data_IF_472559216873
#
_entry.id   IF_472559216873
#
_cell.length_a   1.000
_cell.length_b   1.000
_cell.length_c   1.000
_cell.angle_alpha   90.00
_cell.angle_beta   90.00
_cell.angle_gamma   90.00
#
_symmetry.space_group_name_H-M   'P 1'
#
loop_
_entity.id
_entity.type
_entity.pdbx_description
1 polymer ?
#
# COMPACT_ATOMS: atom_id res chain seq x y z
N UNK A 1 61.49 -36.30 4.52
CA UNK A 1 62.96 -35.17 3.51
C UNK A 1 61.99 -34.51 2.86
N UNK A 2 61.31 -33.19 3.35
CA UNK A 2 61.91 -31.90 3.41
C UNK A 2 61.61 -31.17 2.06
N UNK A 3 61.07 -30.03 1.71
CA UNK A 3 60.67 -29.03 0.56
C UNK A 3 62.61 -28.44 -0.36
N UNK A 4 62.14 -27.85 -1.07
CA UNK A 4 61.42 -26.57 -1.01
C UNK A 4 60.41 -26.49 -2.71
N UNK A 5 60.10 -25.35 -2.41
CA UNK A 5 60.06 -23.82 -2.82
C UNK A 5 59.52 -24.17 -4.52
N UNK A 6 58.26 -23.05 -4.74
CA UNK A 6 58.41 -22.00 -5.80
C UNK A 6 56.42 -21.51 -6.41
N UNK A 7 56.19 -20.40 -5.71
CA UNK A 7 55.09 -19.74 -6.56
C UNK A 7 54.49 -18.66 -5.81
N UNK A 8 55.56 -17.68 -6.10
CA UNK A 8 55.46 -16.14 -6.13
C UNK A 8 54.30 -15.72 -7.11
N UNK A 9 52.79 -15.06 -6.60
CA UNK A 9 52.45 -13.82 -6.53
C UNK A 9 51.86 -13.59 -8.14
N UNK A 10 50.90 -13.38 -7.48
CA UNK A 10 50.26 -11.53 -8.55
C UNK A 10 48.90 -11.75 -8.41
N UNK A 11 48.68 -11.16 -7.37
CA UNK A 11 47.75 -9.19 -7.23
C UNK A 11 46.96 -9.09 -7.59
N UNK A 12 46.00 -9.35 -7.40
CA UNK A 12 44.63 -8.63 -7.58
C UNK A 12 43.35 -7.71 -6.59
N UNK A 13 43.43 -6.61 -6.36
CA UNK A 13 42.45 -5.81 -5.76
C UNK A 13 42.69 -5.81 -4.03
N UNK A 14 43.38 -5.10 -3.50
CA UNK A 14 43.38 -4.27 -2.29
C UNK A 14 41.74 -3.68 -2.69
N UNK A 15 40.80 -3.54 -2.75
CA UNK A 15 39.38 -2.51 -2.65
C UNK A 15 40.00 -1.36 -1.34
N UNK A 16 40.53 -0.57 -2.07
CA UNK A 16 40.86 0.96 -1.25
C UNK A 16 38.81 0.89 -0.99
N UNK A 17 38.71 0.90 -0.07
CA UNK A 17 37.32 1.00 0.95
C UNK A 17 37.26 2.13 1.23
N UNK A 18 36.72 3.25 0.00
CA UNK A 18 37.08 4.89 0.31
C UNK A 18 36.07 5.24 1.16
N UNK A 19 36.34 5.49 2.40
CA UNK A 19 35.78 6.25 3.49
C UNK A 19 34.27 6.54 2.94
N UNK A 20 34.05 5.58 3.58
CA UNK A 20 32.12 5.50 3.79
C UNK A 20 32.12 6.32 5.07
N UNK A 21 32.62 7.65 5.34
CA UNK A 21 32.17 8.88 5.80
C UNK A 21 30.97 8.39 6.89
N UNK A 22 31.26 8.13 7.82
CA UNK A 22 30.40 7.87 9.21
C UNK A 22 29.51 9.05 9.29
N UNK A 23 28.57 8.58 8.35
CA UNK A 23 27.45 9.98 8.42
C UNK A 23 27.03 9.65 9.90
N UNK A 24 27.13 10.20 10.86
CA UNK A 24 26.46 10.09 12.10
C UNK A 24 24.68 10.67 11.77
N UNK A 25 24.68 9.27 12.30
CA UNK A 25 22.63 9.82 12.32
C UNK A 25 22.01 10.71 13.65
N UNK A 26 23.09 11.14 14.18
CA UNK A 26 23.07 12.19 15.24
C UNK A 26 22.95 13.58 15.12
N UNK A 27 23.15 14.00 13.92
CA UNK A 27 22.43 15.33 13.56
C UNK A 27 21.56 15.13 12.38
N UNK A 28 20.33 15.54 12.84
CA UNK A 28 18.97 15.57 12.65
C UNK A 28 18.76 16.94 13.04
N UNK A 29 19.46 17.71 12.48
CA UNK A 29 19.24 19.30 12.43
C UNK A 29 18.43 19.29 11.42
N UNK A 30 17.04 19.92 12.08
CA UNK A 30 16.33 20.39 11.38
C UNK A 30 16.29 21.97 10.10
N UNK A 31 17.23 22.84 11.21
CA UNK A 31 17.63 23.86 10.97
C UNK A 31 18.53 23.96 9.59
N UNK A 32 18.95 22.66 9.39
CA UNK A 32 20.25 22.78 8.31
C UNK A 32 19.67 22.25 7.09
N UNK A 33 18.45 22.43 7.07
CA UNK A 33 17.32 21.81 5.60
C UNK A 33 17.05 22.95 5.44
N UNK A 34 17.56 23.57 3.56
CA UNK A 34 16.90 24.67 3.52
C UNK A 34 15.57 24.54 3.20
N UNK A 35 14.95 26.03 3.84
CA UNK A 35 13.47 26.27 3.67
C UNK A 35 12.57 25.58 2.27
N UNK A 36 12.54 25.88 1.40
CA UNK A 36 12.53 25.17 0.05
C UNK A 36 12.58 23.96 0.00
N UNK A 37 12.89 22.76 0.87
CA UNK A 37 13.11 21.37 1.13
C UNK A 37 12.03 21.25 2.23
N UNK A 38 11.75 22.24 2.95
CA UNK A 38 11.36 21.92 3.94
C UNK A 38 9.47 21.59 3.92
N UNK A 39 8.72 20.43 3.95
CA UNK A 39 6.98 19.78 4.09
C UNK A 39 6.51 19.79 4.93
N UNK A 40 5.75 20.82 5.26
CA UNK A 40 4.86 20.35 6.07
C UNK A 40 3.37 19.47 5.94
N UNK A 41 2.89 18.59 5.98
CA UNK A 41 1.74 17.81 6.18
C UNK A 41 0.90 18.35 7.57
N UNK A 42 0.02 19.56 7.52
CA UNK A 42 -1.06 19.81 8.66
C UNK A 42 -2.12 18.92 9.24
N UNK A 43 -2.17 19.28 10.99
CA UNK A 43 -3.54 19.05 11.32
C UNK A 43 -3.85 17.42 11.44
N UNK A 44 -3.39 17.68 12.73
CA UNK A 44 -4.20 16.37 13.37
C UNK A 44 -5.71 16.50 13.99
N UNK A 45 -6.34 16.02 12.41
CA UNK A 45 -8.07 16.28 12.28
C UNK A 45 -8.57 14.70 12.65
N UNK A 46 -9.30 14.82 14.12
CA UNK A 46 -10.17 13.59 14.02
C UNK A 46 -10.97 12.88 12.90
N UNK A 47 -10.32 11.57 12.57
CA UNK A 47 -10.98 11.28 11.53
C UNK A 47 -11.98 10.34 11.76
N UNK A 48 -12.91 10.75 10.87
CA UNK A 48 -14.61 9.69 11.17
C UNK A 48 -14.23 8.42 10.93
N UNK A 49 -14.54 7.52 12.22
CA UNK A 49 -14.36 6.13 12.17
C UNK A 49 -15.88 5.33 12.57
N UNK A 50 -15.46 4.03 11.73
CA UNK A 50 -17.04 3.51 11.35
C UNK A 50 -16.90 2.03 11.99
N UNK A 51 -17.25 1.30 12.98
CA UNK A 51 -17.30 -0.22 12.84
C UNK A 51 -17.81 -1.43 12.06
N UNK A 52 -17.32 -2.00 11.66
CA UNK A 52 -17.82 -2.92 10.56
C UNK A 52 -17.13 -4.24 10.99
N UNK A 53 -17.77 -5.33 10.20
CA UNK A 53 -17.50 -6.68 10.50
C UNK A 53 -16.97 -6.91 9.04
N UNK A 54 -15.38 -7.65 9.81
CA UNK A 54 -14.69 -8.61 8.60
C UNK A 54 -14.51 -10.39 9.00
N UNK A 55 -15.44 -11.14 7.78
CA UNK A 55 -15.34 -12.26 7.80
C UNK A 55 -15.53 -12.80 9.47
N UNK A 56 -16.75 -11.88 10.14
CA UNK A 56 -17.39 -12.01 12.05
C UNK A 56 -16.36 -11.61 12.86
N UNK A 57 -15.09 -10.79 12.46
CA UNK A 57 -14.24 -10.06 13.05
C UNK A 57 -14.49 -8.17 13.04
N UNK A 58 -15.01 -8.07 14.14
CA UNK A 58 -15.21 -6.65 14.43
C UNK A 58 -14.19 -5.52 14.43
N UNK A 59 -13.91 -5.06 13.30
CA UNK A 59 -12.76 -3.84 13.35
C UNK A 59 -13.51 -2.54 12.74
N UNK A 60 -12.51 -1.71 12.65
CA UNK A 60 -13.10 0.12 12.24
C UNK A 60 -12.50 0.42 10.34
N UNK A 61 -13.72 0.84 9.85
CA UNK A 61 -13.06 1.83 8.96
C UNK A 61 -12.69 3.35 9.24
N UNK A 62 -11.09 4.01 9.03
CA UNK A 62 -11.03 5.34 8.98
C UNK A 62 -11.20 5.85 8.12
N UNK A 63 -11.99 7.14 8.12
CA UNK A 63 -11.17 7.98 7.01
C UNK A 63 -10.11 8.85 6.33
N UNK A 64 -10.15 8.24 5.15
CA UNK A 64 -8.88 8.62 4.44
C UNK A 64 -8.67 10.12 4.69
N UNK A 65 -7.52 9.99 4.47
CA UNK A 65 -6.79 11.90 3.60
C UNK A 65 -7.19 12.19 2.06
N UNK A 66 -7.52 13.41 2.33
CA UNK A 66 -8.28 13.95 0.55
C UNK A 66 -7.08 13.52 -0.26
N UNK A 67 -6.02 13.00 0.01
CA UNK A 67 -4.49 12.91 -0.43
C UNK A 67 -4.52 11.33 -1.39
N UNK A 68 -5.38 10.77 0.00
CA UNK A 68 -4.87 9.13 -0.33
C UNK A 68 -6.31 9.11 -1.09
N UNK A 69 -7.40 9.75 -1.35
CA UNK A 69 -8.85 9.24 -1.94
C UNK A 69 -7.91 9.85 -3.52
N UNK A 70 -7.51 10.95 -3.98
CA UNK A 70 -6.94 11.27 -4.61
C UNK A 70 -5.92 10.67 -5.60
N UNK A 71 -4.76 10.10 -5.22
CA UNK A 71 -4.15 8.80 -5.21
C UNK A 71 -4.79 8.04 -6.25
N UNK A 72 -6.09 7.60 -5.43
CA UNK A 72 -6.24 6.53 -5.33
C UNK A 72 -7.18 6.12 -6.37
N UNK A 73 -7.89 7.86 -6.90
CA UNK A 73 -8.84 8.09 -8.00
C UNK A 73 -7.97 7.90 -9.30
N UNK A 74 -6.75 8.49 -9.44
CA UNK A 74 -6.11 7.92 -10.99
C UNK A 74 -6.24 6.44 -11.16
N UNK A 75 -6.11 5.30 -10.02
CA UNK A 75 -5.81 3.88 -10.76
C UNK A 75 -7.77 3.40 -11.32
N UNK A 76 -8.80 4.76 -11.11
CA UNK A 76 -9.85 4.24 -11.98
C UNK A 76 -10.02 4.64 -13.52
N UNK A 77 -8.26 5.02 -13.94
CA UNK A 77 -8.61 5.93 -14.75
C UNK A 77 -8.75 3.98 -16.15
N UNK A 78 -9.12 4.02 -17.05
CA UNK A 78 -9.51 3.30 -18.41
C UNK A 78 -7.75 2.57 -18.31
N UNK A 79 -6.68 3.72 -18.58
CA UNK A 79 -5.48 3.92 -19.17
C UNK A 79 -4.36 2.74 -18.03
N UNK A 80 -4.95 2.52 -16.45
CA UNK A 80 -4.11 2.10 -15.51
C UNK A 80 -4.07 0.70 -15.95
N UNK A 81 -3.18 0.05 -15.72
CA UNK A 81 -3.07 -1.52 -15.89
C UNK A 81 -3.58 -2.09 -14.73
N UNK A 82 -4.23 -3.51 -14.68
CA UNK A 82 -4.25 -4.31 -13.84
C UNK A 82 -3.32 -4.41 -12.17
N UNK A 83 -2.43 -4.31 -12.39
CA UNK A 83 -1.08 -4.28 -11.47
C UNK A 83 -1.38 -3.26 -10.61
N UNK A 84 -1.13 -2.07 -11.40
CA UNK A 84 -1.17 -0.39 -10.57
C UNK A 84 -2.36 -0.54 -10.15
N UNK A 85 -3.61 -0.32 -10.59
CA UNK A 85 -4.91 -0.73 -9.85
C UNK A 85 -5.35 -1.38 -8.48
N UNK A 86 -4.60 -2.68 -8.68
CA UNK A 86 -5.10 -3.44 -7.71
C UNK A 86 -3.72 -2.70 -6.32
N UNK A 87 -2.67 -2.51 -6.87
CA UNK A 87 -1.58 -1.73 -6.03
C UNK A 87 -2.48 -0.73 -5.07
N UNK A 88 -3.35 0.20 -6.14
CA UNK A 88 -3.63 1.48 -5.30
C UNK A 88 -5.33 1.21 -4.60
N UNK A 89 -5.98 0.00 -4.96
CA UNK A 89 -7.19 -0.67 -4.26
C UNK A 89 -6.50 -0.85 -3.09
N UNK A 90 -5.65 -1.57 -2.43
CA UNK A 90 -4.84 -2.27 -1.52
C UNK A 90 -4.10 -1.65 -0.62
N UNK A 91 -3.88 -0.46 -1.13
CA UNK A 91 -2.95 0.85 -0.59
C UNK A 91 -4.09 1.66 0.10
N UNK A 92 -5.51 1.95 -0.63
CA UNK A 92 -6.47 2.90 0.22
C UNK A 92 -7.50 1.62 0.67
N UNK A 93 -7.53 0.26 0.66
CA UNK A 93 -7.84 -0.37 2.05
C UNK A 93 -7.08 -0.14 3.12
N UNK A 94 -6.13 -0.25 3.06
CA UNK A 94 -4.99 -0.32 4.18
C UNK A 94 -4.77 0.90 4.67
N UNK A 95 -4.99 1.79 4.34
CA UNK A 95 -5.26 3.38 5.12
C UNK A 95 -6.49 3.78 5.76
N UNK A 96 -7.64 2.99 5.32
CA UNK A 96 -9.13 2.59 5.55
C UNK A 96 -8.99 2.00 6.49
N UNK A 97 -8.66 0.47 6.52
CA UNK A 97 -8.52 -0.33 7.76
C UNK A 97 -7.84 0.22 9.11
N UNK A 98 -8.06 0.32 10.23
CA UNK A 98 -7.29 -0.02 11.31
C UNK A 98 -6.50 -0.81 12.10
N UNK A 99 -5.52 -1.19 12.30
CA UNK A 99 -4.82 -1.84 12.59
C UNK A 99 -5.06 -3.84 12.66
N UNK A 100 -6.37 -4.23 13.48
CA UNK A 100 -6.43 -5.12 13.64
C UNK A 100 -7.30 -5.55 12.08
N UNK A 101 -7.95 -4.91 11.53
CA UNK A 101 -8.54 -4.90 10.45
C UNK A 101 -7.52 -5.41 9.30
N UNK A 102 -6.38 -4.49 8.64
CA UNK A 102 -5.23 -4.87 8.09
C UNK A 102 -4.71 -6.43 8.54
N UNK A 103 -3.82 -6.86 9.73
CA UNK A 103 -3.47 -7.73 9.87
C UNK A 103 -4.77 -9.06 9.41
N UNK A 104 -5.80 -9.18 10.01
CA UNK A 104 -6.55 -9.82 9.57
C UNK A 104 -6.50 -10.29 8.04
N UNK A 105 -6.83 -8.75 6.97
CA UNK A 105 -7.08 -9.30 5.78
C UNK A 105 -5.73 -9.60 5.48
N UNK A 106 -4.78 -9.31 6.01
CA UNK A 106 -3.49 -9.91 5.32
C UNK A 106 -3.03 -11.40 5.74
N UNK A 107 -3.35 -11.65 6.43
CA UNK A 107 -3.41 -13.26 7.44
C UNK A 107 -4.46 -13.52 6.23
N UNK A 108 -5.54 -13.49 5.70
CA UNK A 108 -6.26 -14.34 4.45
C UNK A 108 -5.92 -14.35 3.57
N UNK A 109 -5.04 -13.50 3.27
CA UNK A 109 -4.69 -13.10 1.46
C UNK A 109 -3.10 -14.28 1.78
N UNK A 110 -2.60 -14.47 2.95
CA UNK A 110 -1.38 -15.09 2.76
C UNK A 110 -2.05 -16.72 2.90
N UNK A 111 -3.03 -16.97 3.71
CA UNK A 111 -3.90 -18.52 3.52
C UNK A 111 -4.42 -19.16 2.79
N UNK A 112 -3.58 -20.03 1.85
CA UNK A 112 -3.96 -20.84 0.89
C UNK A 112 -4.78 -21.48 1.14
N UNK A 113 -5.54 -21.68 2.47
CA UNK A 113 -6.32 -22.54 2.98
C UNK A 113 -7.70 -21.76 2.72
N UNK A 114 -7.72 -20.79 2.29
CA UNK A 114 -9.20 -19.43 2.39
C UNK A 114 -9.43 -18.74 1.19
N UNK A 115 -10.52 -18.97 0.22
CA UNK A 115 -11.25 -18.61 -0.59
C UNK A 115 -11.25 -17.12 -0.19
N UNK A 116 -9.82 -16.71 -0.27
CA UNK A 116 -9.80 -14.91 -0.48
C UNK A 116 -9.97 -14.19 -1.99
N UNK A 117 -11.04 -14.00 -2.27
CA UNK A 117 -11.55 -13.25 -3.73
C UNK A 117 -11.28 -12.03 -3.74
N UNK A 118 -11.23 -11.41 -4.82
CA UNK A 118 -10.89 -9.91 -5.54
C UNK A 118 -12.57 -9.83 -4.90
N UNK A 119 -13.65 -10.14 -4.49
CA UNK A 119 -14.92 -9.74 -4.40
C UNK A 119 -14.67 -9.44 -3.05
N UNK A 120 -14.25 -9.55 -1.99
CA UNK A 120 -13.70 -9.04 -0.93
C UNK A 120 -13.31 -7.79 -0.76
N UNK A 121 -12.17 -7.64 -1.42
CA UNK A 121 -11.73 -6.05 -1.90
C UNK A 121 -12.80 -5.26 -2.66
N UNK A 122 -13.50 -5.82 -3.37
CA UNK A 122 -14.42 -4.79 -4.67
C UNK A 122 -15.22 -4.50 -3.17
N UNK A 123 -15.69 -5.38 -2.20
CA UNK A 123 -17.15 -4.87 -1.26
C UNK A 123 -16.66 -3.79 -0.32
N UNK A 124 -15.20 -4.09 0.17
CA UNK A 124 -14.74 -3.09 0.72
C UNK A 124 -13.98 -1.30 0.39
N UNK A 125 -13.87 -1.56 -0.65
CA UNK A 125 -13.80 -0.72 -1.85
C UNK A 125 -14.80 0.01 -2.11
N UNK A 126 -16.11 -0.27 -2.43
CA UNK A 126 -17.42 0.08 -2.43
C UNK A 126 -17.97 0.81 -1.50
N UNK A 127 -17.93 0.30 0.07
CA UNK A 127 -18.07 0.91 1.04
C UNK A 127 -17.60 2.04 1.33
N UNK A 128 -16.03 2.39 1.04
CA UNK A 128 -15.09 3.33 1.35
C UNK A 128 -15.46 4.48 0.39
N UNK A 129 -15.98 3.92 -0.98
CA UNK A 129 -15.80 5.02 -2.42
C UNK A 129 -17.50 5.19 -2.06
N UNK A 130 -18.30 4.70 -1.47
CA UNK A 130 -19.90 4.98 -1.01
C UNK A 130 -19.80 6.24 -0.36
N UNK A 131 -18.92 5.84 1.05
CA UNK A 131 -19.05 6.86 2.44
C UNK A 131 -18.21 8.54 2.32
N UNK A 132 -16.87 7.79 1.47
CA UNK A 132 -16.38 9.21 1.38
C UNK A 132 -15.53 9.44 0.07
N UNK A 133 -15.75 9.14 -1.35
CA UNK A 133 -15.61 9.03 -2.71
C UNK A 133 -16.28 9.76 -3.35
N UNK A 134 -16.81 10.61 -2.89
CA UNK A 134 -18.15 11.89 -3.33
C UNK A 134 -17.23 12.74 -3.88
N UNK A 135 -17.05 12.96 -5.47
CA UNK A 135 -16.07 13.72 -6.30
C UNK A 135 -14.82 13.75 -6.93
N UNK A 136 -14.61 12.54 -5.65
CA UNK A 136 -12.85 11.21 -6.64
C UNK A 136 -13.22 10.54 -7.55
N UNK A 137 -14.59 9.97 -7.51
CA UNK A 137 -14.82 9.18 -8.64
C UNK A 137 -15.90 9.35 -9.29
N UNK A 138 -15.53 9.15 -10.73
CA UNK A 138 -16.30 10.13 -11.87
C UNK A 138 -18.05 8.67 -11.62
N UNK A 139 -19.25 9.03 -11.70
CA UNK A 139 -20.40 8.86 -11.29
C UNK A 139 -20.61 7.44 -12.15
N UNK A 140 -20.22 7.75 -13.26
CA UNK A 140 -19.99 6.41 -14.47
C UNK A 140 -18.99 5.25 -14.11
N UNK A 141 -17.70 5.36 -13.67
CA UNK A 141 -16.99 4.65 -13.02
C UNK A 141 -18.23 4.03 -12.02
N UNK A 142 -18.68 4.42 -10.88
CA UNK A 142 -19.54 3.84 -10.28
C UNK A 142 -20.75 2.78 -10.22
N UNK A 143 -21.40 3.19 -11.41
CA UNK A 143 -22.19 2.49 -11.78
C UNK A 143 -21.79 0.90 -12.58
N UNK A 144 -20.50 1.20 -13.48
CA UNK A 144 -20.02 -0.06 -14.28
C UNK A 144 -19.71 -0.84 -13.16
N UNK A 145 -19.18 -0.47 -11.98
CA UNK A 145 -18.65 -1.00 -10.65
C UNK A 145 -19.50 -1.93 -10.31
N UNK A 146 -21.08 -1.31 -10.20
CA UNK A 146 -21.94 -2.06 -9.04
C UNK A 146 -22.22 -2.83 -10.22
N UNK A 147 -22.58 -3.11 -11.73
CA UNK A 147 -23.29 -3.60 -12.76
C UNK A 147 -22.36 -5.13 -13.05
N UNK A 148 -20.55 -4.67 -12.85
CA UNK A 148 -19.51 -5.92 -13.02
C UNK A 148 -19.67 -6.92 -11.59
N UNK A 149 -19.64 -6.03 -10.44
CA UNK A 149 -20.17 -7.11 -9.30
C UNK A 149 -21.57 -7.60 -9.44
N UNK A 150 -22.76 -7.43 -10.17
CA UNK A 150 -23.62 -8.09 -10.35
C UNK A 150 -23.59 -9.35 -11.67
N UNK A 151 -23.06 -9.36 -12.28
CA UNK A 151 -22.92 -10.07 -13.43
C UNK A 151 -21.88 -11.21 -12.92
N UNK A 152 -20.67 -11.06 -11.95
CA UNK A 152 -20.06 -12.15 -11.17
C UNK A 152 -20.89 -12.78 -10.16
N UNK A 153 -22.09 -12.26 -9.90
CA UNK A 153 -22.95 -13.03 -8.84
C UNK A 153 -23.62 -13.66 -9.60
N UNK A 154 -23.85 -13.51 -11.17
CA UNK A 154 -24.81 -14.20 -12.36
C UNK A 154 -23.83 -15.88 -12.43
N UNK A 155 -22.92 -15.72 -12.82
CA UNK A 155 -21.56 -17.02 -13.28
C UNK A 155 -21.62 -18.12 -12.46
N UNK A 156 -21.60 -17.81 -11.14
CA UNK A 156 -21.11 -18.99 -9.92
C UNK A 156 -22.21 -20.12 -9.83
N UNK A 157 -23.56 -19.87 -10.90
CA UNK A 157 -24.62 -21.03 -10.75
C UNK A 157 -24.53 -21.17 -12.00
N UNK A 158 -24.21 -22.11 -12.00
CA UNK A 158 -24.02 -23.27 -13.03
C UNK A 158 -23.45 -24.54 -12.37
#
# INVERSE_FOLDING_TARGET
MTDPTDHQADDVLTVDTTDTGDVDPAENDLDAIPEELQFETGGDTERESIPITLDGMRTVLLQPSEGALMLSGNAWSEQVSDVERSHAIMTLINVCLDESGRRHLRQRMLDPTVDFDDHVLAKLLDAILTRWGAGVVPEKNRQQRREAARKGKRGKKK
#
